data_IF_237249992795
#
_entry.id   IF_237249992795
#
_cell.length_a   1.000
_cell.length_b   1.000
_cell.length_c   1.000
_cell.angle_alpha   90.00
_cell.angle_beta   90.00
_cell.angle_gamma   90.00
#
_symmetry.space_group_name_H-M   'P 1'
#
loop_
_entity.id
_entity.type
_entity.pdbx_description
1 polymer ?
#
# COMPACT_ATOMS: atom_id res chain seq x y z
N UNK A 1 28.28 -9.65 12.64
CA UNK A 1 27.77 -9.16 13.57
C UNK A 1 26.35 -8.85 13.70
N UNK A 2 25.76 -9.30 14.41
CA UNK A 2 23.87 -9.41 14.53
C UNK A 2 23.48 -7.93 14.86
N UNK A 3 23.35 -7.12 13.81
CA UNK A 3 22.34 -6.06 13.94
C UNK A 3 21.11 -6.01 14.34
N UNK A 4 21.44 -5.61 15.79
CA UNK A 4 19.92 -5.42 16.69
C UNK A 4 18.95 -4.70 16.20
N UNK A 5 17.89 -5.25 15.18
CA UNK A 5 16.55 -4.61 15.12
C UNK A 5 15.93 -4.31 16.63
N UNK A 6 15.59 -3.16 16.24
CA UNK A 6 14.71 -2.26 17.15
C UNK A 6 13.11 -1.82 16.85
N UNK A 7 12.14 -2.47 17.97
CA UNK A 7 10.64 -2.39 17.88
C UNK A 7 10.26 -1.16 19.08
N UNK A 8 9.22 -0.73 18.42
CA UNK A 8 8.70 0.54 19.24
C UNK A 8 7.28 0.40 20.10
N UNK A 9 7.23 0.34 21.12
CA UNK A 9 5.68 -0.11 21.51
C UNK A 9 4.83 1.34 20.61
N UNK A 10 4.97 2.43 20.32
CA UNK A 10 4.17 3.66 19.71
C UNK A 10 4.08 3.88 17.94
N UNK A 11 4.77 2.07 17.42
CA UNK A 11 4.70 2.01 16.36
C UNK A 11 3.57 1.70 15.81
N UNK A 12 2.54 2.26 15.42
CA UNK A 12 1.00 2.18 14.48
C UNK A 12 1.03 0.68 13.55
N UNK A 13 2.57 0.21 13.09
CA UNK A 13 2.97 -0.54 11.87
C UNK A 13 3.52 -1.61 12.51
N UNK A 14 3.81 -1.79 13.89
CA UNK A 14 4.19 -2.99 14.20
C UNK A 14 6.09 -3.24 13.60
N UNK A 15 6.51 -1.80 12.49
CA UNK A 15 7.71 -2.20 12.34
C UNK A 15 9.10 -1.89 13.05
N UNK A 16 10.00 -2.70 12.41
CA UNK A 16 11.17 -3.17 12.71
C UNK A 16 12.69 -2.09 12.28
N UNK A 17 13.08 -1.24 13.43
CA UNK A 17 13.87 -0.57 12.90
C UNK A 17 15.04 -0.74 12.91
N UNK A 18 16.24 -0.47 12.04
CA UNK A 18 17.91 -0.78 12.06
C UNK A 18 18.73 0.67 12.60
N UNK A 19 19.32 0.26 13.04
CA UNK A 19 20.67 1.56 13.51
C UNK A 19 21.21 1.70 12.17
N UNK A 20 21.86 2.76 11.63
CA UNK A 20 22.59 3.20 10.64
C UNK A 20 23.94 2.78 11.86
N UNK A 21 25.08 2.05 11.21
CA UNK A 21 25.98 1.87 11.73
C UNK A 21 27.22 2.42 11.32
N UNK A 22 27.42 2.93 10.42
CA UNK A 22 28.87 3.59 9.63
C UNK A 22 29.37 4.88 10.69
N UNK A 23 30.74 4.85 10.34
CA UNK A 23 31.25 6.44 10.91
C UNK A 23 30.73 7.52 10.86
N UNK A 24 29.16 7.67 10.81
CA UNK A 24 28.70 8.75 11.17
C UNK A 24 28.45 9.57 12.49
N UNK A 25 28.32 10.77 12.56
CA UNK A 25 27.95 11.52 13.92
C UNK A 25 26.67 11.38 14.23
N UNK A 26 26.27 10.81 15.47
CA UNK A 26 25.13 10.61 16.08
C UNK A 26 24.78 11.84 17.00
N UNK A 27 24.50 12.69 16.77
CA UNK A 27 23.82 13.95 17.46
C UNK A 27 22.35 13.82 18.71
N UNK A 28 22.46 13.55 19.60
CA UNK A 28 21.27 13.23 20.59
C UNK A 28 20.38 14.78 20.76
N UNK A 29 19.01 14.60 21.03
CA UNK A 29 17.94 15.71 20.99
C UNK A 29 17.79 15.51 22.25
N UNK A 30 17.53 16.63 23.10
CA UNK A 30 16.75 16.75 24.54
C UNK A 30 15.80 16.79 24.10
N UNK A 31 15.17 17.09 23.52
CA UNK A 31 13.13 17.19 23.15
C UNK A 31 12.96 16.43 21.81
N UNK A 32 11.88 15.87 22.37
CA UNK A 32 10.75 15.39 21.05
C UNK A 32 10.11 16.24 20.11
N UNK A 33 10.64 15.99 18.93
CA UNK A 33 9.83 17.36 17.80
C UNK A 33 8.39 16.90 17.69
N UNK A 34 8.07 18.05 17.71
CA UNK A 34 5.98 17.87 17.13
C UNK A 34 6.23 17.53 15.81
N UNK A 35 5.98 16.09 15.90
CA UNK A 35 5.81 15.59 14.12
C UNK A 35 4.40 15.39 13.69
N UNK A 36 3.58 16.15 12.84
CA UNK A 36 2.38 16.12 12.70
C UNK A 36 2.21 16.16 11.45
N UNK A 37 1.45 15.43 10.05
CA UNK A 37 1.04 15.45 8.93
C UNK A 37 1.76 14.53 8.23
N UNK A 38 2.11 13.20 8.99
CA UNK A 38 2.51 11.80 8.06
C UNK A 38 1.63 10.88 7.85
N UNK A 39 1.27 10.47 6.79
CA UNK A 39 0.49 9.16 7.04
C UNK A 39 1.47 8.06 6.76
N UNK A 40 2.55 8.00 7.37
CA UNK A 40 2.94 6.63 7.86
C UNK A 40 4.04 7.53 9.03
N UNK A 41 3.66 7.36 9.83
CA UNK A 41 4.52 8.54 10.98
C UNK A 41 5.70 7.36 11.70
N UNK A 42 6.69 7.33 11.67
CA UNK A 42 7.43 6.96 12.43
C UNK A 42 7.48 6.84 14.15
N UNK A 43 8.17 6.10 14.77
CA UNK A 43 7.87 6.04 16.17
C UNK A 43 8.81 6.94 17.04
N UNK A 44 8.02 7.99 17.72
CA UNK A 44 8.67 9.44 18.64
C UNK A 44 10.47 9.09 18.74
N UNK A 45 10.61 8.33 19.58
CA UNK A 45 11.93 8.21 19.52
C UNK A 45 13.02 8.41 18.57
N UNK A 46 12.66 8.05 17.42
CA UNK A 46 13.60 8.40 16.30
C UNK A 46 14.14 9.13 16.33
N UNK A 47 13.16 10.37 16.77
CA UNK A 47 13.03 11.78 16.50
C UNK A 47 14.48 12.51 17.67
N UNK A 48 14.94 11.66 18.64
CA UNK A 48 15.38 12.07 19.60
C UNK A 48 16.72 11.86 19.83
N UNK A 49 17.10 11.41 18.27
CA UNK A 49 18.70 11.14 17.36
C UNK A 49 18.90 11.35 15.93
N UNK A 50 19.99 12.12 15.43
CA UNK A 50 19.72 12.36 14.24
C UNK A 50 21.39 11.84 13.76
N UNK A 51 21.73 11.44 12.53
CA UNK A 51 22.69 11.35 11.72
C UNK A 51 22.98 13.32 11.35
N UNK A 52 24.55 12.82 11.39
CA UNK A 52 24.55 14.33 10.68
C UNK A 52 26.61 14.27 10.80
N UNK A 53 27.15 15.52 9.96
CA UNK A 53 28.46 15.71 9.91
C UNK A 53 28.98 16.68 10.62
N UNK A 54 30.17 16.55 11.09
CA UNK A 54 30.91 18.23 11.55
C UNK A 54 31.38 18.53 10.37
N UNK A 55 31.18 20.34 10.38
CA UNK A 55 31.25 21.28 10.00
C UNK A 55 30.50 21.71 8.55
N UNK A 56 29.90 21.35 8.29
CA UNK A 56 28.88 22.07 7.17
C UNK A 56 29.30 21.03 5.78
N UNK A 57 30.06 19.55 6.24
CA UNK A 57 30.38 19.12 5.15
C UNK A 57 28.87 17.82 4.63
N UNK A 58 29.16 17.60 3.44
CA UNK A 58 28.17 16.75 2.91
C UNK A 58 27.65 15.49 3.90
N UNK A 59 26.66 15.36 4.26
CA UNK A 59 26.68 13.63 4.80
C UNK A 59 26.30 13.16 3.89
N UNK A 60 27.12 11.91 3.58
CA UNK A 60 26.79 10.69 2.60
C UNK A 60 26.11 9.47 3.51
N UNK A 61 25.16 8.83 2.99
CA UNK A 61 24.81 7.55 3.20
C UNK A 61 24.95 6.82 2.48
N UNK A 62 25.27 5.12 2.15
CA UNK A 62 25.39 4.03 1.46
C UNK A 62 24.25 3.12 1.89
N UNK A 63 23.20 3.46 1.92
CA UNK A 63 21.78 3.03 2.80
C UNK A 63 20.77 2.78 1.61
N UNK A 64 20.20 1.59 1.52
CA UNK A 64 20.46 0.30 2.70
C UNK A 64 21.56 -0.27 2.06
N UNK A 65 22.05 -0.94 3.31
CA UNK A 65 23.64 -1.51 3.54
C UNK A 65 23.59 -2.59 2.51
N UNK A 66 22.59 -3.31 1.88
CA UNK A 66 22.31 -4.09 0.68
C UNK A 66 22.18 -4.18 -0.46
N UNK A 67 23.00 -4.48 -1.75
CA UNK A 67 22.69 -3.93 -2.46
C UNK A 67 21.03 -4.20 -3.41
N UNK A 68 20.51 -3.60 -3.94
CA UNK A 68 18.92 -3.87 -4.70
C UNK A 68 18.89 -4.33 -6.01
N UNK A 69 18.18 -5.07 -5.94
CA UNK A 69 17.95 -5.81 -7.25
C UNK A 69 17.34 -4.36 -8.08
N UNK A 70 17.25 -4.20 -9.48
CA UNK A 70 16.79 -3.41 -10.55
C UNK A 70 15.36 -2.98 -10.29
N UNK A 71 15.07 -2.37 -10.30
CA UNK A 71 13.34 -1.88 -9.77
C UNK A 71 13.40 -0.53 -9.01
N UNK A 72 11.63 0.00 -8.95
CA UNK A 72 11.70 0.89 -9.09
C UNK A 72 10.87 0.80 -7.06
N UNK A 73 11.56 1.67 -7.18
CA UNK A 73 11.14 1.80 -5.34
C UNK A 73 10.66 3.39 -4.46
N UNK A 74 9.75 3.28 -3.59
CA UNK A 74 9.93 4.30 -2.80
C UNK A 74 10.60 4.69 -1.67
N UNK A 75 10.96 6.08 -1.55
CA UNK A 75 11.46 6.38 -0.59
C UNK A 75 11.28 7.42 0.73
N UNK A 76 11.33 7.42 1.62
CA UNK A 76 10.90 7.98 2.55
C UNK A 76 11.58 8.43 3.56
N UNK A 77 12.50 9.82 3.85
CA UNK A 77 13.20 10.34 4.38
C UNK A 77 12.44 11.01 5.73
N UNK A 78 12.86 10.93 6.90
CA UNK A 78 12.37 11.64 7.86
C UNK A 78 13.14 13.00 8.73
N UNK A 79 13.05 13.93 8.78
CA UNK A 79 13.60 15.12 9.31
C UNK A 79 12.99 15.67 10.62
N UNK A 80 13.85 16.41 11.30
CA UNK A 80 13.56 17.14 12.54
C UNK A 80 14.86 17.58 13.34
N UNK A 81 14.82 19.34 13.50
CA UNK A 81 15.58 19.66 14.42
C UNK A 81 15.28 20.54 15.82
N UNK A 82 15.28 19.95 16.66
CA UNK A 82 15.10 20.29 17.94
C UNK A 82 16.10 20.87 19.07
N UNK A 83 17.68 21.39 18.22
CA UNK A 83 18.07 21.63 18.90
C UNK A 83 18.35 23.34 19.16
N UNK A 84 18.89 23.74 20.55
CA UNK A 84 17.93 24.80 21.16
C UNK A 84 17.77 26.04 20.70
N UNK A 85 16.14 26.42 20.56
CA UNK A 85 15.76 27.34 20.08
C UNK A 85 16.44 28.77 20.48
N UNK A 86 18.14 29.23 20.84
CA UNK A 86 18.45 30.21 20.75
C UNK A 86 19.21 30.48 19.54
N UNK A 87 19.69 29.53 18.76
CA UNK A 87 19.82 29.93 17.49
C UNK A 87 19.12 29.82 16.51
N UNK A 88 18.95 30.22 16.27
CA UNK A 88 17.56 30.77 15.28
C UNK A 88 18.47 30.41 13.41
N UNK A 89 19.14 29.01 13.63
CA UNK A 89 19.52 28.56 12.57
C UNK A 89 18.81 27.61 11.88
N UNK A 90 18.21 28.67 10.78
CA UNK A 90 17.48 28.16 10.14
C UNK A 90 18.40 26.61 9.35
N UNK A 91 17.84 25.17 8.60
CA UNK A 91 18.89 24.46 8.36
C UNK A 91 17.90 23.81 6.76
N UNK A 92 18.85 24.56 6.18
CA UNK A 92 18.15 23.99 4.23
C UNK A 92 18.70 23.19 4.29
N UNK A 93 19.06 22.42 3.53
CA UNK A 93 19.87 21.01 2.84
C UNK A 93 18.95 20.62 1.61
N UNK A 94 19.58 20.26 0.66
CA UNK A 94 19.80 19.58 -0.62
C UNK A 94 19.65 18.26 -0.20
N UNK A 95 18.78 17.56 -1.01
CA UNK A 95 18.67 15.76 -1.32
C UNK A 95 19.35 15.07 -2.36
N UNK A 96 20.32 14.59 -2.82
CA UNK A 96 20.72 13.82 -3.75
C UNK A 96 20.59 12.16 -3.49
N UNK A 97 20.09 11.27 -4.46
CA UNK A 97 19.98 9.88 -4.69
C UNK A 97 20.42 9.95 -5.96
N UNK A 98 21.62 8.45 -5.62
CA UNK A 98 22.43 8.27 -6.48
C UNK A 98 22.82 9.36 -7.41
N UNK A 99 23.50 10.27 -6.75
CA UNK A 99 24.04 11.75 -7.75
C UNK A 99 22.87 12.59 -8.29
N UNK A 100 22.02 12.40 -8.67
CA UNK A 100 20.63 13.20 -8.80
C UNK A 100 19.91 14.16 -7.57
N UNK A 101 19.79 15.00 -8.17
CA UNK A 101 19.01 16.03 -6.84
C UNK A 101 17.91 15.95 -7.25
N UNK A 102 17.22 15.65 -5.83
CA UNK A 102 15.67 15.00 -5.63
C UNK A 102 15.35 16.27 -5.25
N UNK A 103 15.66 16.85 -3.89
CA UNK A 103 15.31 18.22 -2.96
C UNK A 103 16.35 19.39 -3.01
N UNK A 104 15.68 20.72 -2.69
CA UNK A 104 16.55 21.55 -2.81
C UNK A 104 16.06 22.22 -2.08
N UNK A 105 16.42 23.41 -0.90
CA UNK A 105 15.97 23.79 -0.08
C UNK A 105 15.38 23.50 0.87
N UNK A 106 15.30 22.10 1.46
CA UNK A 106 14.72 21.40 2.31
C UNK A 106 14.48 22.65 3.63
N UNK A 107 13.50 22.75 3.83
CA UNK A 107 13.90 23.78 5.20
C UNK A 107 13.30 22.64 6.57
N UNK A 108 14.56 22.48 7.80
CA UNK A 108 14.01 21.26 8.49
C UNK A 108 13.97 22.31 10.06
N UNK A 109 12.70 21.94 10.62
CA UNK A 109 12.61 22.49 11.82
C UNK A 109 11.97 21.60 12.93
N UNK A 110 11.80 21.87 14.11
CA UNK A 110 11.20 21.21 15.17
C UNK A 110 9.28 20.74 14.96
N UNK A 111 8.93 21.29 13.84
CA UNK A 111 7.71 20.70 13.43
C UNK A 111 8.13 19.37 12.61
N UNK A 112 9.86 18.77 12.26
CA UNK A 112 10.07 17.81 11.29
C UNK A 112 9.65 17.48 9.62
N UNK A 113 10.34 17.32 9.33
CA UNK A 113 9.27 17.28 7.62
C UNK A 113 10.11 15.45 7.08
N UNK A 114 8.59 15.17 6.21
CA UNK A 114 8.77 13.95 5.40
C UNK A 114 9.45 13.92 3.90
N UNK A 115 10.03 13.30 3.42
CA UNK A 115 10.34 13.39 1.87
C UNK A 115 9.79 12.10 1.26
N UNK A 116 8.97 12.37 0.21
CA UNK A 116 8.75 10.97 -0.37
C UNK A 116 8.63 10.99 -2.01
N UNK A 117 10.14 9.84 -2.25
CA UNK A 117 10.59 9.91 -3.79
C UNK A 117 9.41 8.56 -4.23
N UNK A 118 8.99 8.91 -5.47
CA UNK A 118 8.17 8.04 -5.59
C UNK A 118 8.55 7.46 -7.15
N UNK A 119 8.51 6.40 -7.24
CA UNK A 119 8.64 5.57 -8.76
C UNK A 119 10.14 5.57 -8.99
N UNK A 120 11.14 5.91 -7.99
CA UNK A 120 12.78 6.06 -8.21
C UNK A 120 13.32 4.63 -8.68
N UNK A 121 14.16 4.90 -10.17
CA UNK A 121 15.14 3.90 -10.28
C UNK A 121 16.22 3.67 -9.52
N UNK A 122 16.49 2.38 -8.82
CA UNK A 122 17.16 1.83 -8.03
C UNK A 122 17.95 0.61 -8.51
N UNK A 123 19.38 0.34 -8.60
CA UNK A 123 19.82 -1.02 -9.03
C UNK A 123 21.51 -0.91 -8.21
N UNK A 124 21.67 -2.05 -7.67
CA UNK A 124 22.91 -1.86 -6.65
C UNK A 124 23.08 -1.48 -5.66
N UNK A 125 24.05 -0.81 -4.82
CA UNK A 125 24.32 0.07 -4.39
C UNK A 125 23.65 1.37 -3.99
N UNK A 126 22.91 1.70 -3.15
CA UNK A 126 22.16 3.20 -3.09
C UNK A 126 22.67 4.06 -2.23
N UNK A 127 23.11 5.72 -2.56
CA UNK A 127 23.96 6.70 -1.96
C UNK A 127 23.09 7.89 -2.01
N UNK A 128 22.30 7.97 -0.57
CA UNK A 128 21.47 9.52 -0.18
C UNK A 128 22.49 10.46 0.54
N UNK A 129 22.83 11.65 -0.63
CA UNK A 129 23.93 12.72 0.13
C UNK A 129 23.10 13.55 0.22
N UNK A 130 23.38 14.29 1.68
CA UNK A 130 22.42 15.61 2.52
C UNK A 130 23.76 16.94 2.08
N UNK A 131 23.23 17.90 1.19
CA UNK A 131 24.21 18.83 1.53
C UNK A 131 23.56 20.10 2.50
N UNK A 132 24.85 20.64 2.77
CA UNK A 132 23.94 22.23 3.05
C UNK A 132 23.87 23.15 2.20
N UNK A 133 22.50 24.40 1.95
CA UNK A 133 22.73 25.05 1.01
C UNK A 133 23.37 25.87 1.44
N UNK A 134 23.93 27.01 0.49
CA UNK A 134 24.72 28.00 0.58
C UNK A 134 24.24 29.15 1.76
N UNK A 135 23.11 29.28 2.12
CA UNK A 135 22.27 30.33 3.29
C UNK A 135 22.18 29.36 5.27
N UNK A 136 22.78 28.05 5.25
CA UNK A 136 22.50 27.08 6.08
C UNK A 136 23.75 27.43 6.65
N UNK A 137 23.10 27.87 8.19
CA UNK A 137 24.40 27.86 9.03
C UNK A 137 24.76 26.24 10.09
N UNK A 138 24.07 25.40 9.50
CA UNK A 138 23.98 24.18 10.36
C UNK A 138 24.30 22.41 9.21
N UNK A 139 25.03 21.66 9.76
CA UNK A 139 25.72 20.95 8.97
C UNK A 139 24.38 19.47 8.94
N UNK A 140 24.16 19.29 7.63
CA UNK A 140 22.94 18.34 7.51
C UNK A 140 23.20 17.55 8.20
N UNK A 141 21.13 17.07 8.41
CA UNK A 141 21.39 16.13 9.67
C UNK A 141 19.89 14.82 8.95
N UNK A 142 19.60 14.13 9.43
CA UNK A 142 18.07 12.82 9.12
C UNK A 142 18.16 12.19 10.52
N UNK A 143 16.85 12.12 10.57
CA UNK A 143 16.06 10.89 11.66
C UNK A 143 16.17 9.76 11.47
N UNK A 144 15.11 8.90 10.39
CA UNK A 144 15.49 7.93 9.57
C UNK A 144 15.07 8.33 8.46
N UNK A 145 15.27 6.97 7.78
CA UNK A 145 14.97 6.71 6.45
C UNK A 145 13.92 5.15 6.38
N UNK A 146 13.15 4.83 5.15
CA UNK A 146 11.86 3.66 4.78
C UNK A 146 12.61 3.91 3.23
N UNK A 147 12.87 2.12 3.20
CA UNK A 147 12.89 2.03 1.34
C UNK A 147 11.85 1.10 0.64
N UNK A 148 10.98 1.38 -0.15
CA UNK A 148 9.74 -0.38 -0.66
C UNK A 148 10.02 0.05 -1.69
N UNK A 149 10.26 -1.35 -2.23
CA UNK A 149 10.81 -2.07 -3.59
C UNK A 149 9.07 -2.17 -3.98
N UNK A 150 8.73 -1.52 -4.95
CA UNK A 150 7.57 -2.21 -5.65
C UNK A 150 7.73 -3.41 -6.50
N UNK A 151 7.18 -4.40 -6.10
CA UNK A 151 7.00 -5.64 -6.21
C UNK A 151 5.96 -5.65 -7.17
N UNK A 152 6.00 -5.63 -8.19
CA UNK A 152 5.14 -5.71 -9.64
C UNK A 152 4.52 -6.93 -9.99
N UNK A 153 3.46 -7.60 -9.15
CA UNK A 153 2.60 -8.52 -8.73
C UNK A 153 2.25 -9.22 -9.99
N UNK A 154 3.45 -8.81 -11.63
CA UNK A 154 2.63 -9.36 -12.84
C UNK A 154 1.22 -8.96 -13.17
N UNK A 155 0.33 -8.00 -12.91
CA UNK A 155 -0.74 -8.10 -13.67
C UNK A 155 -1.60 -7.12 -12.38
N UNK A 156 -2.68 -6.62 -13.03
CA UNK A 156 -3.48 -6.08 -11.74
C UNK A 156 -4.89 -6.56 -12.39
N UNK A 157 -6.29 -6.89 -11.34
CA UNK A 157 -7.31 -7.14 -11.41
C UNK A 157 -7.84 -6.28 -12.24
N UNK A 158 -9.16 -6.87 -13.49
CA UNK A 158 -9.45 -5.48 -14.47
C UNK A 158 -10.07 -4.66 -13.73
N UNK A 159 -10.11 -3.35 -13.73
CA UNK A 159 -10.62 -1.96 -13.24
C UNK A 159 -12.13 -2.76 -12.56
N UNK A 160 -12.60 -2.68 -13.81
CA UNK A 160 -14.23 -2.93 -13.55
C UNK A 160 -14.49 -4.09 -12.39
N UNK A 161 -13.90 -5.43 -12.93
CA UNK A 161 -14.31 -6.32 -12.22
C UNK A 161 -14.10 -5.74 -10.59
N UNK A 162 -12.85 -5.14 -10.27
CA UNK A 162 -13.07 -4.76 -9.10
C UNK A 162 -13.92 -3.59 -8.46
N UNK A 163 -14.34 -2.61 -9.30
CA UNK A 163 -15.50 -1.91 -8.87
C UNK A 163 -16.77 -2.83 -8.52
N UNK A 164 -17.28 -4.18 -9.70
CA UNK A 164 -18.33 -4.65 -9.11
C UNK A 164 -18.08 -5.27 -8.07
N UNK A 165 -17.14 -5.94 -7.58
CA UNK A 165 -16.95 -6.61 -6.28
C UNK A 165 -16.88 -5.88 -5.53
N UNK A 166 -16.63 -5.08 -5.37
CA UNK A 166 -16.32 -3.69 -4.57
C UNK A 166 -18.15 -3.77 -3.97
N UNK A 167 -18.45 -2.92 -5.47
CA UNK A 167 -19.96 -2.99 -4.63
C UNK A 167 -21.00 -4.04 -3.97
N UNK A 168 -20.36 -5.62 -4.62
CA UNK A 168 -20.39 -6.79 -3.73
C UNK A 168 -20.56 -6.87 -2.31
N UNK A 169 -19.16 -6.38 -2.56
CA UNK A 169 -19.21 -6.23 -0.70
C UNK A 169 -19.60 -5.51 0.08
N UNK A 170 -19.62 -4.03 -0.62
CA UNK A 170 -20.81 -3.06 0.32
C UNK A 170 -22.42 -3.56 0.16
N UNK A 171 -23.10 -4.38 -0.72
CA UNK A 171 -24.55 -4.75 -0.48
C UNK A 171 -24.70 -6.02 0.63
N UNK A 172 -23.66 -6.98 0.98
CA UNK A 172 -23.32 -7.95 1.89
C UNK A 172 -23.07 -7.45 3.46
N UNK A 173 -23.75 -8.18 4.22
CA UNK A 173 -23.74 -7.57 5.79
C UNK A 173 -22.48 -8.14 6.40
N UNK A 174 -22.37 -9.60 5.83
CA UNK A 174 -20.77 -10.41 6.11
C UNK A 174 -20.31 -10.72 5.20
N UNK A 175 -19.67 -9.68 4.40
CA UNK A 175 -18.56 -10.35 3.23
C UNK A 175 -17.37 -11.22 3.98
N UNK A 176 -17.09 -12.14 3.48
CA UNK A 176 -15.52 -12.87 3.55
C UNK A 176 -14.44 -11.66 4.23
N UNK A 177 -14.14 -11.92 5.00
CA UNK A 177 -12.87 -11.39 5.68
C UNK A 177 -11.80 -10.87 4.53
N UNK A 178 -11.45 -11.64 3.98
CA UNK A 178 -9.95 -11.55 3.24
C UNK A 178 -10.56 -10.36 1.60
N UNK A 179 -11.46 -10.11 1.92
CA UNK A 179 -12.12 -9.51 0.55
C UNK A 179 -11.55 -7.68 0.79
N UNK A 180 -10.35 -7.79 0.84
CA UNK A 180 -9.65 -6.19 1.13
C UNK A 180 -8.19 -6.34 -0.21
N UNK A 181 -8.17 -5.37 -1.07
CA UNK A 181 -7.18 -5.08 -1.87
C UNK A 181 -7.74 -5.59 -3.00
N UNK A 182 -6.73 -6.23 -4.05
CA UNK A 182 -6.47 -6.83 -5.43
C UNK A 182 -7.60 -8.09 -5.02
N UNK A 183 -8.77 -8.31 -6.31
CA UNK A 183 -9.54 -9.53 -5.80
C UNK A 183 -8.60 -11.17 -6.23
N UNK A 184 -7.60 -11.09 -7.29
CA UNK A 184 -6.78 -11.76 -7.94
C UNK A 184 -5.93 -11.82 -7.51
N UNK A 185 -4.73 -10.64 -7.02
CA UNK A 185 -3.21 -10.57 -6.72
C UNK A 185 -3.08 -10.18 -5.06
N UNK A 186 -2.50 -11.35 -4.81
CA UNK A 186 -1.48 -12.65 -5.76
C UNK A 186 -2.04 -13.20 -5.35
N UNK A 187 -1.73 -13.81 -6.87
CA UNK A 187 -2.50 -15.25 -7.51
C UNK A 187 -2.34 -16.30 -6.66
N UNK A 188 -1.82 -16.88 -5.35
CA UNK A 188 -2.18 -17.50 -4.22
C UNK A 188 -2.97 -17.33 -3.13
N UNK A 189 -3.65 -16.16 -3.41
CA UNK A 189 -4.08 -15.40 -2.16
C UNK A 189 -5.33 -14.47 -3.03
N UNK A 190 -6.44 -15.11 -3.76
CA UNK A 190 -7.60 -14.70 -4.57
C UNK A 190 -7.85 -14.92 -3.40
N UNK A 191 -9.12 -13.44 -3.52
CA UNK A 191 -10.03 -13.48 -2.36
C UNK A 191 -10.78 -14.42 -2.33
N UNK A 192 -11.54 -14.84 -1.38
CA UNK A 192 -11.78 -16.35 -1.06
C UNK A 192 -13.11 -16.54 -1.82
N UNK A 193 -13.30 -17.62 -2.74
CA UNK A 193 -14.27 -18.11 -3.56
C UNK A 193 -14.20 -16.93 -4.95
N UNK A 194 -13.37 -16.62 -5.06
CA UNK A 194 -13.32 -16.11 -6.51
C UNK A 194 -11.85 -16.67 -7.12
N UNK A 195 -12.31 -17.14 -8.50
CA UNK A 195 -11.12 -17.43 -9.29
C UNK A 195 -11.00 -16.71 -10.54
N UNK A 196 -9.52 -16.90 -10.84
CA UNK A 196 -9.32 -15.55 -11.64
C UNK A 196 -8.94 -16.24 -13.16
N UNK A 197 -8.77 -15.41 -14.28
CA UNK A 197 -7.82 -15.54 -15.39
C UNK A 197 -6.41 -15.01 -15.21
N UNK A 198 -5.81 -16.49 -16.22
CA UNK A 198 -4.40 -15.95 -15.93
C UNK A 198 -3.96 -14.71 -16.99
N UNK A 199 -3.01 -14.37 -16.93
CA UNK A 199 -2.43 -13.35 -17.90
C UNK A 199 -2.16 -12.13 -17.42
N UNK A 200 -2.07 -10.72 -18.29
CA UNK A 200 -1.45 -9.98 -18.01
C UNK A 200 -2.65 -8.84 -17.62
N UNK A 201 -3.98 -9.16 -18.13
CA UNK A 201 -5.33 -8.61 -17.91
C UNK A 201 -6.05 -9.90 -17.39
N UNK A 202 -5.89 -9.87 -16.32
CA UNK A 202 -6.66 -10.67 -14.93
C UNK A 202 -8.49 -10.35 -14.84
N UNK A 203 -8.92 -11.63 -15.23
CA UNK A 203 -10.10 -11.40 -14.76
C UNK A 203 -10.58 -12.00 -13.98
N UNK A 204 -12.04 -11.45 -13.34
CA UNK A 204 -13.14 -12.72 -12.57
C UNK A 204 -13.46 -13.84 -13.36
N UNK A 205 -13.21 -14.92 -13.10
CA UNK A 205 -14.45 -16.40 -14.35
C UNK A 205 -15.22 -16.53 -13.07
N UNK A 206 -15.04 -17.04 -11.66
CA UNK A 206 -16.11 -17.49 -11.29
C UNK A 206 -15.86 -17.16 -9.83
N UNK A 207 -17.36 -17.16 -8.97
CA UNK A 207 -17.64 -16.70 -7.69
C UNK A 207 -18.56 -17.66 -7.39
N UNK A 208 -17.64 -18.66 -5.86
CA UNK A 208 -18.58 -19.88 -5.67
C UNK A 208 -17.85 -19.15 -4.25
N UNK A 209 -19.57 -19.28 -3.45
CA UNK A 209 -19.30 -18.55 -2.00
C UNK A 209 -20.96 -19.22 -1.10
N UNK A 210 -20.92 -20.63 -1.46
CA UNK A 210 -21.55 -21.48 -1.35
C UNK A 210 -21.78 -21.98 -0.02
N UNK A 211 -22.67 -21.80 1.08
CA UNK A 211 -22.58 -22.19 2.79
C UNK A 211 -21.83 -21.67 3.18
N UNK A 212 -21.74 -20.16 2.95
CA UNK A 212 -21.10 -19.22 3.50
C UNK A 212 -21.34 -18.37 4.78
N UNK A 213 -22.39 -18.24 4.58
CA UNK A 213 -23.69 -18.10 5.51
C UNK A 213 -24.05 -16.79 5.20
N UNK A 214 -23.59 -16.32 4.31
CA UNK A 214 -23.89 -14.24 3.60
C UNK A 214 -24.90 -14.17 3.61
N UNK A 215 -25.33 -12.82 4.34
CA UNK A 215 -26.83 -12.14 4.13
C UNK A 215 -26.28 -10.71 3.78
N UNK A 216 -27.91 -10.49 3.34
CA UNK A 216 -27.93 -8.76 2.58
C UNK A 216 -28.48 -9.52 1.09
N UNK A 217 -28.06 -8.42 0.11
CA UNK A 217 -28.56 -8.72 -1.35
C UNK A 217 -27.40 -8.87 -2.40
N UNK A 218 -27.92 -9.26 -3.19
CA UNK A 218 -27.02 -9.20 -4.52
C UNK A 218 -26.95 -7.98 -5.19
N UNK A 219 -26.08 -7.05 -5.29
CA UNK A 219 -25.29 -6.18 -6.07
C UNK A 219 -26.00 -6.44 -7.29
N UNK A 220 -26.59 -5.50 -8.41
CA UNK A 220 -26.85 -5.83 -9.85
C UNK A 220 -25.34 -5.62 -10.18
N UNK A 221 -24.36 -4.53 -9.36
CA UNK A 221 -22.90 -4.40 -10.06
C UNK A 221 -22.19 -6.11 -10.72
N UNK A 222 -22.74 -7.01 -10.42
CA UNK A 222 -22.97 -8.92 -10.53
C UNK A 222 -22.17 -8.88 -12.22
N UNK A 223 -23.46 -7.74 -12.46
CA UNK A 223 -23.79 -8.47 -14.13
C UNK A 223 -22.62 -7.54 -14.73
N UNK A 224 -21.53 -6.81 -14.39
CA UNK A 224 -20.32 -5.83 -15.21
C UNK A 224 -19.32 -6.71 -14.68
N UNK A 225 -19.17 -7.98 -14.38
CA UNK A 225 -18.38 -9.28 -14.38
C UNK A 225 -18.63 -10.09 -15.44
N UNK A 226 -18.41 -9.88 -16.84
CA UNK A 226 -18.55 -10.33 -17.75
C UNK A 226 -17.81 -11.55 -18.25
N UNK A 227 -17.02 -11.67 -17.68
CA UNK A 227 -16.06 -13.03 -17.69
C UNK A 227 -16.18 -13.83 -16.88
N UNK A 228 -17.25 -13.78 -15.99
CA UNK A 228 -18.01 -14.84 -15.51
C UNK A 228 -18.42 -16.49 -15.92
N UNK A 229 -18.33 -17.33 -15.89
CA UNK A 229 -18.45 -18.57 -16.61
C UNK A 229 -19.63 -19.35 -15.37
N UNK A 230 -19.03 -19.08 -13.89
CA UNK A 230 -20.10 -19.61 -12.83
C UNK A 230 -20.00 -18.67 -11.99
N UNK A 231 -21.35 -19.10 -11.49
CA UNK A 231 -21.59 -18.01 -9.92
C UNK A 231 -22.79 -19.48 -8.88
N UNK A 232 -21.98 -19.65 -7.52
CA UNK A 232 -22.94 -20.36 -6.96
C UNK A 232 -23.09 -19.60 -5.75
N UNK A 233 -23.91 -19.17 -5.06
CA UNK A 233 -24.21 -18.82 -3.99
C UNK A 233 -24.84 -19.54 -3.49
N UNK A 234 -25.21 -20.42 -3.50
CA UNK A 234 -26.54 -21.82 -2.79
C UNK A 234 -26.06 -21.67 -1.67
N UNK A 235 -27.47 -22.16 -0.74
CA UNK A 235 -27.44 -22.27 0.90
C UNK A 235 -26.60 -21.04 1.71
N UNK A 236 -27.35 -20.37 1.33
CA UNK A 236 -27.02 -18.34 2.26
C UNK A 236 -28.22 -18.19 2.41
N UNK A 237 -28.38 -16.97 3.21
CA UNK A 237 -29.51 -15.84 3.62
C UNK A 237 -29.45 -14.81 2.67
N UNK A 238 -28.94 -14.75 1.44
CA UNK A 238 -28.94 -13.66 0.86
C UNK A 238 -30.52 -13.19 0.21
N UNK A 239 -30.87 -12.00 0.52
CA UNK A 239 -32.34 -11.60 0.37
C UNK A 239 -32.80 -10.70 -0.94
N UNK A 240 -33.41 -10.42 -1.12
CA UNK A 240 -34.25 -8.90 -2.19
C UNK A 240 -34.21 -9.77 -3.79
N UNK A 241 -34.08 -8.44 -4.65
CA UNK A 241 -35.00 -9.42 -6.06
C UNK A 241 -33.73 -10.06 -6.76
N UNK A 242 -33.42 -11.17 -7.60
CA UNK A 242 -31.75 -11.38 -8.43
C UNK A 242 -32.16 -10.20 -9.54
N UNK A 243 -30.97 -9.77 -9.63
CA UNK A 243 -30.88 -8.68 -10.75
C UNK A 243 -30.54 -9.11 -11.95
N UNK A 244 -30.53 -7.83 -13.22
CA UNK A 244 -30.35 -8.33 -14.45
C UNK A 244 -29.11 -8.89 -14.73
N UNK A 245 -29.05 -10.34 -14.85
CA UNK A 245 -27.42 -10.83 -15.65
C UNK A 245 -27.25 -11.25 -17.22
N UNK A 246 -28.27 -10.44 -17.80
CA UNK A 246 -28.33 -10.23 -19.32
C UNK A 246 -26.85 -10.04 -20.02
N UNK A 247 -26.34 -9.39 -19.08
CA UNK A 247 -24.91 -8.95 -19.83
C UNK A 247 -23.77 -10.06 -19.49
N UNK A 248 -23.76 -11.22 -18.85
CA UNK A 248 -23.05 -12.48 -18.30
C UNK A 248 -23.48 -13.16 -19.89
N UNK A 249 -22.98 -12.73 -20.44
CA UNK A 249 -23.02 -13.50 -21.64
C UNK A 249 -22.13 -15.07 -22.34
N UNK A 250 -21.29 -15.11 -20.79
CA UNK A 250 -20.44 -16.15 -20.29
C UNK A 250 -20.68 -17.43 -19.72
N UNK A 251 -21.61 -16.64 -18.78
CA UNK A 251 -22.47 -17.57 -17.74
C UNK A 251 -22.65 -18.77 -17.72
N UNK A 252 -22.39 -19.83 -17.39
CA UNK A 252 -22.89 -21.10 -18.27
C UNK A 252 -23.82 -22.14 -16.75
N UNK A 253 -23.27 -21.50 -15.12
CA UNK A 253 -23.96 -21.77 -14.31
C UNK A 253 -24.27 -21.05 -13.21
N UNK A 254 -25.33 -20.89 -12.77
CA UNK A 254 -26.17 -19.76 -12.14
C UNK A 254 -26.68 -20.56 -10.97
N UNK A 255 -26.32 -20.72 -9.41
CA UNK A 255 -26.90 -21.20 -8.51
C UNK A 255 -27.06 -20.42 -7.05
N UNK A 256 -28.49 -20.50 -7.23
CA UNK A 256 -29.00 -19.38 -6.30
C UNK A 256 -29.32 -20.31 -5.49
N UNK A 257 -30.16 -21.19 -5.17
CA UNK A 257 -30.95 -22.11 -4.35
C UNK A 257 -30.78 -22.01 -2.85
N UNK A 258 -31.46 -22.38 -1.99
CA UNK A 258 -31.63 -22.33 -0.08
C UNK A 258 -31.01 -21.06 0.08
N UNK A 259 -31.50 -19.62 -0.64
CA UNK A 259 -31.60 -18.37 -0.20
C UNK A 259 -32.69 -17.57 -0.20
N UNK A 260 -32.79 -16.58 0.64
CA UNK A 260 -34.02 -15.76 0.85
C UNK A 260 -34.68 -14.97 -0.53
N UNK A 261 -34.15 -15.27 -1.46
CA UNK A 261 -34.59 -14.26 -2.63
C UNK A 261 -36.16 -14.42 -2.55
N UNK A 262 -36.70 -12.59 -3.46
CA UNK A 262 -37.86 -13.08 -3.32
C UNK A 262 -38.32 -11.44 -4.78
N UNK A 263 -39.38 -11.54 -5.24
CA UNK A 263 -40.00 -11.26 -6.65
C UNK A 263 -39.84 -12.37 -7.70
N UNK A 264 -39.82 -11.65 -8.97
CA UNK A 264 -40.09 -12.31 -10.35
C UNK A 264 -38.54 -12.91 -9.98
N UNK A 265 -38.40 -14.03 -10.99
CA UNK A 265 -37.33 -14.00 -11.28
C UNK A 265 -37.24 -13.21 -13.00
N UNK A 266 -35.74 -12.58 -13.26
CA UNK A 266 -35.46 -11.85 -14.41
C UNK A 266 -36.04 -12.62 -15.82
N UNK A 267 -37.21 -12.36 -16.24
CA UNK A 267 -37.11 -12.61 -17.81
C UNK A 267 -35.66 -12.16 -18.50
N UNK A 268 -34.88 -11.61 -18.21
CA UNK A 268 -33.57 -11.71 -19.01
C UNK A 268 -32.72 -12.14 -19.06
N UNK A 269 -32.75 -13.71 -17.99
CA UNK A 269 -31.88 -15.00 -17.99
C UNK A 269 -32.29 -15.49 -19.36
N UNK A 270 -33.49 -15.53 -19.52
CA UNK A 270 -33.43 -16.17 -21.36
C UNK A 270 -32.78 -15.04 -22.08
N UNK A 271 -31.87 -14.14 -21.95
CA UNK A 271 -31.08 -13.61 -22.73
C UNK A 271 -29.48 -14.22 -22.87
N UNK A 272 -29.50 -14.87 -21.45
CA UNK A 272 -28.08 -15.37 -21.56
C UNK A 272 -28.30 -17.17 -21.84
N UNK A 273 -27.46 -16.92 -23.28
CA UNK A 273 -27.87 -18.18 -24.25
C UNK A 273 -27.14 -19.18 -23.87
N UNK A 274 -25.87 -18.79 -23.15
CA UNK A 274 -24.51 -19.41 -22.97
C UNK A 274 -25.05 -20.43 -21.03
N UNK A 275 -25.91 -19.82 -20.64
CA UNK A 275 -26.61 -20.51 -19.67
C UNK A 275 -27.31 -22.54 -20.02
N UNK A 276 -26.91 -23.17 -18.84
CA UNK A 276 -26.71 -24.71 -19.08
C UNK A 276 -27.43 -25.58 -17.92
N UNK A 277 -27.17 -24.73 -16.80
CA UNK A 277 -27.34 -25.18 -15.30
C UNK A 277 -27.74 -23.88 -14.73
N UNK A 278 -29.14 -23.95 -13.73
CA UNK A 278 -29.47 -23.32 -13.14
C UNK A 278 -30.47 -23.73 -12.14
#
# INVERSE_FOLDING_TARGET
>A
MFCALTSYPDDLFDRYWEPYAENVSVIASNNTPSVSGFWNIPPSKIFESALSTDRLEPLELRWPPLSLPNSTYYIALYFADNRDSMLSSSRLLHIHINEVRYISNLEVTSAGAAVFATRWPLEGQTKITLSSAANSNASPLINAGEIFDILRLGGRTHTRDVIALKAMKSSLRNPPLDWNGDPCLPLNYTWTGITCSKGERIRVVTLNLTSMGLSGSLSSSIANLTALTGIWLGNNSLSGTIPNLSSLRLLEVLHLEDNQFNGEIPSSLGEVRSLREL
#
